data_IF_705217266225
#
_entry.id   IF_705217266225
#
_cell.length_a   1.000
_cell.length_b   1.000
_cell.length_c   1.000
_cell.angle_alpha   90.00
_cell.angle_beta   90.00
_cell.angle_gamma   90.00
#
_symmetry.space_group_name_H-M   'P 1'
#
loop_
_entity.id
_entity.type
_entity.pdbx_description
1 polymer ?
#
# COMPACT_ATOMS: atom_id res chain seq x y z
N UNK A 1 18.97 -15.13 19.22
CA UNK A 1 18.48 -15.06 17.53
C UNK A 1 20.00 -14.75 17.30
N UNK A 2 20.47 -15.14 15.87
CA UNK A 2 21.06 -14.57 15.00
C UNK A 2 21.02 -13.22 14.88
N UNK A 3 21.62 -11.97 14.97
CA UNK A 3 21.78 -10.53 14.64
C UNK A 3 22.09 -11.02 13.51
N UNK A 4 20.92 -10.28 12.50
CA UNK A 4 21.56 -10.04 11.51
C UNK A 4 22.77 -9.37 11.06
N UNK A 5 23.91 -9.78 10.30
CA UNK A 5 24.73 -9.18 9.99
C UNK A 5 24.72 -7.45 9.01
N UNK A 6 25.51 -7.08 9.18
CA UNK A 6 25.75 -6.08 8.46
C UNK A 6 25.49 -6.37 6.69
N UNK A 7 25.87 -7.19 5.83
CA UNK A 7 25.60 -7.61 4.68
C UNK A 7 23.98 -8.05 4.29
N UNK A 8 23.55 -8.58 5.78
CA UNK A 8 22.49 -8.64 5.50
C UNK A 8 21.46 -7.50 5.33
N UNK A 9 21.82 -6.24 6.72
CA UNK A 9 20.76 -5.42 7.16
C UNK A 9 21.15 -4.76 5.28
N UNK A 10 22.14 -4.57 5.22
CA UNK A 10 22.46 -3.84 3.98
C UNK A 10 21.35 -4.54 2.73
N UNK A 11 21.35 -5.59 2.60
CA UNK A 11 20.83 -6.46 1.38
C UNK A 11 18.79 -6.44 1.86
N UNK A 12 18.61 -6.32 3.14
CA UNK A 12 17.29 -6.03 3.25
C UNK A 12 16.56 -4.56 3.19
N UNK A 13 17.77 -3.92 3.70
CA UNK A 13 17.39 -2.22 2.99
C UNK A 13 17.26 -2.03 1.62
N UNK A 14 18.33 -2.46 0.85
CA UNK A 14 18.23 -2.26 -0.58
C UNK A 14 16.66 -2.81 -1.24
N UNK A 15 16.35 -3.99 -1.36
CA UNK A 15 15.59 -5.25 -1.47
C UNK A 15 14.04 -4.24 -0.72
N UNK A 16 13.91 -3.73 0.51
CA UNK A 16 12.42 -2.82 0.88
C UNK A 16 12.57 -1.94 -0.24
N UNK A 17 13.82 -0.88 -0.17
CA UNK A 17 13.82 0.56 -0.71
C UNK A 17 13.84 0.13 -1.62
N UNK A 18 14.23 -0.45 -3.19
CA UNK A 18 13.64 -1.11 -4.17
C UNK A 18 12.47 -1.18 -4.50
N UNK A 19 11.88 -2.28 -3.89
CA UNK A 19 10.57 -2.21 -3.96
C UNK A 19 9.55 -1.41 -3.33
N UNK A 20 9.96 -0.48 -2.49
CA UNK A 20 9.24 0.90 -1.63
C UNK A 20 8.45 1.71 -2.82
N UNK A 21 9.59 2.11 -4.02
CA UNK A 21 9.69 2.36 -5.17
C UNK A 21 8.41 2.23 -6.03
N UNK A 22 8.16 0.54 -6.04
CA UNK A 22 7.16 0.36 -7.10
C UNK A 22 5.43 0.89 -6.56
N UNK A 23 5.71 0.64 -4.87
CA UNK A 23 4.56 0.79 -4.14
C UNK A 23 5.13 0.64 -2.52
N UNK A 24 4.85 1.96 -2.17
CA UNK A 24 5.22 1.94 -0.32
C UNK A 24 4.33 1.10 0.58
N UNK A 25 3.27 1.85 0.48
CA UNK A 25 1.98 1.27 1.26
C UNK A 25 1.95 -0.14 1.31
N UNK A 26 1.57 -1.12 0.15
CA UNK A 26 1.73 -2.88 0.14
C UNK A 26 3.47 -3.29 0.36
N UNK A 27 4.49 -2.40 0.34
CA UNK A 27 5.65 -2.98 0.82
C UNK A 27 5.59 -2.98 2.28
N UNK A 28 5.24 -1.91 3.26
CA UNK A 28 4.73 -1.73 4.25
C UNK A 28 4.05 -2.75 5.23
N UNK A 29 2.85 -2.79 4.06
CA UNK A 29 1.93 -3.63 4.68
C UNK A 29 2.32 -5.35 4.68
N UNK A 30 2.91 -5.56 3.46
CA UNK A 30 3.20 -7.15 3.45
C UNK A 30 4.51 -7.26 4.36
N UNK A 31 5.82 -6.44 4.34
CA UNK A 31 6.78 -6.69 5.51
C UNK A 31 6.06 -6.64 6.78
N UNK A 32 5.39 -5.86 7.33
CA UNK A 32 4.47 -6.27 8.16
C UNK A 32 3.75 -7.24 8.75
N UNK A 33 2.82 -8.22 8.04
CA UNK A 33 2.33 -8.93 7.85
C UNK A 33 3.37 -10.22 8.10
N UNK A 34 4.11 -10.23 7.29
CA UNK A 34 5.27 -11.81 7.17
C UNK A 34 6.00 -11.40 8.44
N UNK A 35 6.00 -10.23 9.05
CA UNK A 35 6.71 -9.95 10.64
C UNK A 35 5.32 -10.73 11.72
N UNK A 36 4.38 -9.46 11.90
CA UNK A 36 3.30 -9.97 12.07
C UNK A 36 2.86 -11.35 12.49
N UNK A 37 2.80 -12.39 11.55
CA UNK A 37 2.75 -14.22 11.14
C UNK A 37 3.78 -14.63 11.87
N UNK A 38 5.00 -13.93 12.44
CA UNK A 38 6.06 -14.70 12.59
C UNK A 38 7.08 -15.61 11.39
N UNK A 39 6.61 -15.28 10.27
CA UNK A 39 7.69 -15.92 8.97
C UNK A 39 9.01 -15.26 8.69
N UNK A 40 9.21 -14.26 9.09
CA UNK A 40 9.82 -13.19 8.95
C UNK A 40 10.76 -12.34 10.16
N UNK A 41 11.73 -12.87 10.74
CA UNK A 41 11.97 -11.80 11.87
C UNK A 41 12.59 -10.65 11.62
N UNK A 42 11.81 -9.62 11.53
CA UNK A 42 12.07 -8.06 11.51
C UNK A 42 13.33 -7.41 12.85
N UNK A 43 13.78 -7.37 12.03
CA UNK A 43 15.02 -6.47 12.65
C UNK A 43 14.56 -5.16 13.35
N UNK A 44 15.29 -5.07 14.58
CA UNK A 44 14.76 -3.49 15.87
C UNK A 44 13.83 -3.08 15.02
N UNK A 45 14.56 -1.66 14.03
CA UNK A 45 13.83 -0.90 13.38
C UNK A 45 12.94 -0.94 12.46
N UNK A 46 12.89 -2.26 12.10
CA UNK A 46 11.44 -1.94 11.12
C UNK A 46 10.32 -3.58 12.19
N UNK A 47 11.02 -3.40 13.55
CA UNK A 47 9.64 -4.65 14.46
C UNK A 47 8.57 -4.01 14.61
N UNK A 48 8.86 -2.31 14.63
CA UNK A 48 6.95 -1.40 14.66
C UNK A 48 6.69 -1.63 13.45
N UNK A 49 6.67 -2.42 12.21
CA UNK A 49 5.67 -3.00 11.13
C UNK A 49 4.89 -3.91 11.42
N UNK A 50 5.06 -4.71 12.91
CA UNK A 50 4.79 -5.39 13.31
C UNK A 50 3.35 -5.13 13.96
N UNK A 51 3.17 -3.70 14.64
CA UNK A 51 2.56 -3.16 15.54
C UNK A 51 1.07 -3.44 14.95
N UNK A 52 -0.38 -3.53 15.38
CA UNK A 52 -1.58 -3.59 14.69
C UNK A 52 -1.85 -2.70 14.42
N UNK A 53 -1.63 -1.20 15.10
CA UNK A 53 -2.03 -0.29 14.76
C UNK A 53 -0.75 0.41 13.30
N UNK A 54 -0.04 -0.07 12.93
CA UNK A 54 1.09 0.52 12.09
C UNK A 54 0.53 -0.48 10.30
N UNK A 55 -0.21 -1.86 10.94
CA UNK A 55 -0.69 -2.36 10.06
C UNK A 55 -1.85 -2.08 9.57
N UNK A 56 -2.81 -1.59 10.48
CA UNK A 56 -4.03 -0.71 10.41
C UNK A 56 -3.76 0.61 9.07
N UNK A 57 -2.66 1.02 9.75
CA UNK A 57 -2.84 2.41 9.14
C UNK A 57 -1.66 2.35 7.13
N UNK A 58 -0.96 1.30 7.46
CA UNK A 58 -0.20 0.67 6.02
C UNK A 58 -1.23 0.16 5.44
N UNK A 59 -2.41 -0.83 5.74
CA UNK A 59 -3.52 -1.05 4.92
C UNK A 59 -4.67 -0.03 4.47
N UNK A 60 -4.81 1.10 5.07
CA UNK A 60 -5.64 2.34 4.91
C UNK A 60 -4.92 2.82 3.58
N UNK A 61 -3.69 3.44 4.15
CA UNK A 61 -3.30 3.95 2.75
C UNK A 61 -2.69 3.42 2.02
N UNK A 62 -2.74 1.88 1.42
CA UNK A 62 -2.23 0.76 0.47
C UNK A 62 -3.81 1.30 -0.12
N UNK A 63 -5.02 1.30 0.30
CA UNK A 63 -6.32 1.05 -0.14
C UNK A 63 -6.58 2.69 -0.75
N UNK A 64 -5.94 3.22 -0.36
CA UNK A 64 -5.89 4.67 -0.49
C UNK A 64 -4.94 5.03 -1.86
N UNK A 65 -3.80 4.58 -1.51
CA UNK A 65 -2.84 4.64 -2.83
C UNK A 65 -3.57 3.79 -4.17
N UNK A 66 -4.15 2.65 -4.11
CA UNK A 66 -4.43 1.39 -5.11
C UNK A 66 -6.06 2.83 -5.56
N UNK A 67 -6.59 3.05 -4.42
CA UNK A 67 -7.83 3.82 -5.29
C UNK A 67 -6.95 5.19 -6.10
N UNK A 68 -6.28 6.11 -5.44
CA UNK A 68 -5.29 7.29 -5.51
C UNK A 68 -5.24 6.82 -7.06
N UNK A 69 -4.49 6.13 -7.24
CA UNK A 69 -3.84 5.71 -8.77
C UNK A 69 -5.28 5.09 -9.70
N UNK A 70 -6.02 4.59 -8.98
CA UNK A 70 -7.25 4.71 -10.28
C UNK A 70 -8.29 5.67 -10.42
N UNK A 71 -7.84 6.72 -10.18
CA UNK A 71 -8.53 8.07 -9.74
C UNK A 71 -7.72 9.25 -10.31
N UNK A 72 -7.53 9.08 -11.73
CA UNK A 72 -7.14 9.67 -13.02
C UNK A 72 -8.98 9.30 -13.75
N UNK A 73 -9.65 10.50 -13.62
CA UNK A 73 -10.91 9.91 -14.70
C UNK A 73 -12.49 9.82 -13.78
N UNK A 74 -12.61 10.22 -12.44
CA UNK A 74 -13.95 9.73 -11.36
C UNK A 74 -14.48 11.56 -12.46
N UNK A 75 -14.02 12.48 -13.08
CA UNK A 75 -14.72 13.16 -13.80
C UNK A 75 -15.16 12.46 -14.88
N UNK A 76 -14.91 11.88 -15.45
CA UNK A 76 -15.24 10.92 -17.06
C UNK A 76 -16.29 10.35 -16.41
N UNK A 77 -16.56 9.27 -15.47
CA UNK A 77 -17.22 8.19 -14.70
C UNK A 77 -18.59 9.50 -14.54
N UNK A 78 -18.43 10.30 -13.50
CA UNK A 78 -19.14 11.26 -13.27
C UNK A 78 -20.31 11.88 -14.67
N UNK A 79 -19.22 12.63 -15.23
CA UNK A 79 -20.11 12.88 -16.53
C UNK A 79 -20.42 11.93 -17.40
N UNK A 80 -20.52 10.52 -17.52
CA UNK A 80 -20.95 9.48 -18.15
C UNK A 80 -22.25 9.34 -17.97
N UNK A 81 -22.32 9.01 -16.22
CA UNK A 81 -24.26 8.73 -15.69
C UNK A 81 -24.54 10.49 -15.89
N UNK A 82 -23.95 11.45 -15.67
CA UNK A 82 -24.79 12.67 -15.83
C UNK A 82 -25.46 12.88 -17.45
N UNK A 83 -24.36 12.46 -18.59
CA UNK A 83 -24.76 12.56 -19.89
C UNK A 83 -26.18 11.61 -20.14
N UNK A 84 -26.00 10.15 -19.71
CA UNK A 84 -26.60 9.19 -19.48
C UNK A 84 -27.95 9.35 -18.59
N UNK A 85 -27.80 10.60 -17.60
CA UNK A 85 -29.47 10.89 -17.30
C UNK A 85 -30.10 11.83 -17.82
N UNK A 86 -29.22 13.13 -18.32
CA UNK A 86 -29.59 14.04 -18.99
C UNK A 86 -30.38 14.07 -20.48
N UNK A 87 -29.84 12.86 -21.12
CA UNK A 87 -30.40 12.89 -22.44
C UNK A 87 -32.26 12.01 -22.57
N UNK A 88 -32.48 11.14 -21.58
CA UNK A 88 -33.92 11.13 -21.06
C UNK A 88 -34.26 12.56 -20.19
N UNK A 89 -33.83 13.18 -20.27
CA UNK A 89 -34.90 14.02 -19.07
C UNK A 89 -34.74 15.62 -20.31
N UNK A 90 -34.09 15.81 -21.14
CA UNK A 90 -34.23 16.80 -22.44
C UNK A 90 -34.82 16.38 -23.29
N UNK A 91 -35.19 14.95 -23.32
CA UNK A 91 -36.28 14.38 -24.55
C UNK A 91 -37.74 14.62 -24.30
N UNK A 92 -38.06 14.61 -23.26
CA UNK A 92 -39.69 14.84 -22.36
C UNK A 92 -40.02 16.13 -22.82
#
# INVERSE_FOLDING_TARGET
MPELDLPQLIALAAVLGFASGIRLYAVLLIAGLMGYAGWVDLPGGLAVLQHPWVLMASGLMFVVEFFADKIPGVDSVWDAIQTFVRIPAGAA
#
